data_IF_498284886610
#
_entry.id   IF_498284886610
#
_cell.length_a   1.000
_cell.length_b   1.000
_cell.length_c   1.000
_cell.angle_alpha   90.00
_cell.angle_beta   90.00
_cell.angle_gamma   90.00
#
_symmetry.space_group_name_H-M   'P 1'
#
loop_
_entity.id
_entity.type
_entity.pdbx_description
1 polymer ?
#
# COMPACT_ATOMS: atom_id res chain seq x y z
N UNK A 1 -19.25 63.99 -60.82
CA UNK A 1 -20.00 63.51 -61.47
C UNK A 1 -21.48 62.37 -60.96
N UNK A 2 -22.40 63.42 -60.97
CA UNK A 2 -23.51 62.84 -61.11
C UNK A 2 -23.80 61.46 -61.37
N UNK A 3 -24.81 60.27 -61.09
CA UNK A 3 -25.72 60.31 -60.99
C UNK A 3 -26.76 59.19 -60.01
N UNK A 4 -27.27 59.66 -58.98
CA UNK A 4 -28.78 60.26 -59.56
C UNK A 4 -29.66 58.56 -59.71
N UNK A 5 -30.46 57.62 -59.23
CA UNK A 5 -31.42 56.80 -59.47
C UNK A 5 -31.91 56.40 -58.59
N UNK A 6 -33.70 57.17 -58.79
CA UNK A 6 -35.06 56.94 -57.92
C UNK A 6 -35.62 55.73 -58.23
N UNK A 7 -36.40 55.20 -57.27
CA UNK A 7 -37.84 54.61 -57.46
C UNK A 7 -38.23 53.91 -56.67
N UNK A 8 -39.13 54.63 -55.74
CA UNK A 8 -40.36 54.20 -55.53
C UNK A 8 -41.62 53.16 -55.29
N UNK A 9 -42.06 52.75 -54.23
CA UNK A 9 -43.12 52.70 -54.23
C UNK A 9 -43.87 51.59 -54.08
N UNK A 10 -43.96 51.02 -52.26
CA UNK A 10 -45.28 50.00 -52.63
C UNK A 10 -45.33 49.69 -51.04
N UNK A 11 -46.83 50.45 -50.56
CA UNK A 11 -46.95 50.09 -48.98
C UNK A 11 -48.44 49.23 -49.02
N UNK A 12 -47.87 48.18 -48.34
CA UNK A 12 -49.31 47.32 -48.15
C UNK A 12 -49.46 47.28 -46.31
N UNK A 13 -50.36 47.61 -45.70
CA UNK A 13 -50.71 47.47 -45.13
C UNK A 13 -51.60 46.21 -44.74
N UNK A 14 -51.63 45.63 -43.32
CA UNK A 14 -52.60 45.11 -42.91
C UNK A 14 -52.15 43.58 -42.83
N UNK A 15 -52.40 43.15 -41.51
CA UNK A 15 -53.03 42.78 -40.86
C UNK A 15 -52.10 42.26 -39.76
N UNK A 16 -53.09 42.57 -38.13
CA UNK A 16 -52.56 41.58 -37.07
C UNK A 16 -52.80 39.77 -37.09
N UNK A 17 -51.95 39.83 -36.66
CA UNK A 17 -52.39 38.86 -35.19
C UNK A 17 -50.63 38.45 -34.47
N UNK A 18 -50.95 38.29 -33.49
CA UNK A 18 -50.82 37.16 -32.57
C UNK A 18 -49.69 36.17 -32.65
N UNK A 19 -48.73 36.48 -31.97
CA UNK A 19 -47.88 35.05 -31.09
C UNK A 19 -46.72 36.21 -30.23
N UNK A 20 -47.43 36.58 -29.14
CA UNK A 20 -46.53 36.59 -27.71
C UNK A 20 -45.98 35.30 -27.59
N UNK A 21 -44.94 35.08 -27.16
CA UNK A 21 -44.43 34.65 -26.10
C UNK A 21 -44.19 33.09 -26.15
N UNK A 22 -43.85 32.42 -26.43
CA UNK A 22 -43.64 30.87 -26.69
C UNK A 22 -42.79 30.19 -27.10
N UNK A 23 -41.53 31.06 -27.33
CA UNK A 23 -40.48 30.52 -28.06
C UNK A 23 -38.94 30.61 -27.71
N UNK A 24 -39.21 31.00 -25.89
CA UNK A 24 -38.22 31.10 -25.26
C UNK A 24 -37.68 30.67 -24.18
N UNK A 25 -38.78 29.30 -23.40
CA UNK A 25 -38.66 28.72 -22.61
C UNK A 25 -37.80 27.11 -23.03
N UNK A 26 -37.67 26.97 -24.31
CA UNK A 26 -36.92 25.41 -24.38
C UNK A 26 -35.38 25.62 -24.56
N UNK A 27 -35.28 26.58 -24.51
CA UNK A 27 -33.30 26.76 -24.47
C UNK A 27 -32.36 26.81 -23.03
N UNK A 28 -33.32 26.75 -22.47
CA UNK A 28 -32.64 26.70 -20.97
C UNK A 28 -32.72 25.41 -20.13
N UNK A 29 -32.84 24.55 -20.89
CA UNK A 29 -33.20 23.10 -20.48
C UNK A 29 -31.69 22.26 -20.95
N UNK A 30 -31.75 22.43 -21.97
CA UNK A 30 -30.74 21.73 -22.82
C UNK A 30 -29.44 21.83 -22.32
N UNK A 31 -29.13 22.76 -21.42
CA UNK A 31 -27.64 23.53 -21.31
C UNK A 31 -27.50 22.71 -19.80
N UNK A 32 -28.29 22.62 -19.03
CA UNK A 32 -28.45 21.77 -17.46
C UNK A 32 -27.92 20.56 -17.69
N UNK A 33 -28.65 20.14 -18.77
CA UNK A 33 -28.33 18.43 -18.88
C UNK A 33 -27.50 18.25 -19.58
N UNK A 34 -26.86 18.81 -19.97
CA UNK A 34 -25.28 18.30 -21.39
C UNK A 34 -24.81 18.75 -20.11
N UNK A 35 -24.61 20.06 -19.21
CA UNK A 35 -23.52 19.83 -17.64
C UNK A 35 -23.28 18.50 -16.82
N UNK A 36 -24.57 18.42 -16.18
CA UNK A 36 -24.86 16.95 -15.69
C UNK A 36 -24.23 15.74 -16.19
N UNK A 37 -24.49 15.35 -17.67
CA UNK A 37 -23.90 14.33 -18.13
C UNK A 37 -22.83 14.20 -17.94
N UNK A 38 -21.72 15.58 -18.72
CA UNK A 38 -20.36 15.45 -18.44
C UNK A 38 -19.79 15.37 -16.99
N UNK A 39 -19.98 15.62 -15.87
CA UNK A 39 -20.06 15.29 -14.45
C UNK A 39 -20.25 14.55 -13.96
N UNK A 40 -21.63 13.08 -14.75
CA UNK A 40 -21.52 11.95 -14.15
C UNK A 40 -20.55 11.20 -14.96
N UNK A 41 -19.44 11.48 -16.54
CA UNK A 41 -18.82 10.65 -16.80
C UNK A 41 -17.86 11.05 -16.90
N UNK A 42 -17.30 12.05 -15.81
CA UNK A 42 -16.19 12.49 -15.24
C UNK A 42 -16.32 12.13 -13.94
N UNK A 43 -17.08 11.39 -13.41
CA UNK A 43 -16.38 10.05 -12.25
C UNK A 43 -16.17 8.99 -11.92
N UNK A 44 -15.81 7.87 -13.50
CA UNK A 44 -15.18 7.02 -13.24
C UNK A 44 -13.52 6.79 -12.54
N UNK A 45 -13.37 7.51 -11.59
CA UNK A 45 -11.95 7.81 -11.50
C UNK A 45 -11.27 7.54 -9.83
N UNK A 46 -12.00 7.26 -9.02
CA UNK A 46 -11.51 7.22 -7.68
C UNK A 46 -11.48 6.14 -6.99
N UNK A 47 -12.13 4.45 -7.39
CA UNK A 47 -12.19 3.80 -6.82
C UNK A 47 -11.97 2.27 -7.25
N UNK A 48 -11.08 2.51 -8.24
CA UNK A 48 -10.99 1.59 -8.95
C UNK A 48 -9.09 0.85 -8.96
N UNK A 49 -8.49 1.52 -7.94
CA UNK A 49 -7.38 1.40 -7.44
C UNK A 49 -7.02 0.95 -6.16
N UNK A 50 -8.56 -0.01 -5.44
CA UNK A 50 -8.07 -0.34 -4.10
C UNK A 50 -7.50 -1.40 -4.25
N UNK A 51 -6.08 -1.45 -4.22
CA UNK A 51 -4.91 -2.64 -4.07
C UNK A 51 -5.34 -3.75 -2.90
N UNK A 52 -5.00 -4.43 -3.30
CA UNK A 52 -5.38 -5.68 -1.71
C UNK A 52 -3.98 -5.44 -1.18
N UNK A 53 -4.57 -5.48 0.42
CA UNK A 53 -2.91 -5.16 1.23
C UNK A 53 -2.89 -6.30 2.36
N UNK A 54 -1.92 -6.89 1.99
CA UNK A 54 -1.75 -8.23 2.73
C UNK A 54 -0.71 -7.91 3.81
N UNK A 55 -1.25 -7.55 4.98
CA UNK A 55 -0.24 -7.48 6.58
C UNK A 55 -0.56 -8.67 7.60
N UNK A 56 0.16 -8.94 8.27
CA UNK A 56 0.22 -9.44 9.13
C UNK A 56 -1.15 -8.80 10.55
N UNK A 57 -1.30 -9.62 11.50
CA UNK A 57 -2.30 -8.90 12.39
C UNK A 57 -1.73 -8.40 13.50
N UNK A 58 -1.87 -7.40 13.87
CA UNK A 58 -0.90 -6.74 15.31
C UNK A 58 -0.23 -7.76 16.31
N UNK A 59 -1.50 -8.39 17.19
CA UNK A 59 -1.09 -9.38 17.80
C UNK A 59 -0.34 -10.55 17.80
N UNK A 60 -0.08 -11.02 16.21
CA UNK A 60 1.40 -11.76 16.04
C UNK A 60 2.41 -10.49 16.10
N UNK A 61 2.65 -9.90 15.92
CA UNK A 61 4.00 -8.49 15.74
C UNK A 61 4.14 -8.96 17.16
N UNK A 62 2.76 -8.07 17.67
CA UNK A 62 3.42 -8.35 19.75
C UNK A 62 3.71 -9.42 20.17
N UNK A 63 2.99 -10.76 19.88
CA UNK A 63 3.45 -11.67 20.54
C UNK A 63 4.75 -12.21 20.16
N UNK A 64 5.37 -11.69 18.89
CA UNK A 64 6.95 -12.31 18.44
C UNK A 64 7.54 -11.01 19.29
N UNK A 65 7.36 -9.61 19.47
CA UNK A 65 8.33 -8.83 20.20
C UNK A 65 8.56 -9.27 21.74
N UNK A 66 7.42 -9.80 22.05
CA UNK A 66 7.60 -10.80 23.80
C UNK A 66 9.00 -11.10 23.64
N UNK A 67 9.71 -12.14 22.96
CA UNK A 67 10.75 -13.05 23.01
C UNK A 67 12.24 -12.84 23.08
N UNK A 68 12.39 -11.13 22.64
CA UNK A 68 13.60 -10.44 23.03
C UNK A 68 13.29 -9.11 23.51
N UNK A 69 14.79 -8.21 23.76
CA UNK A 69 14.55 -7.32 23.79
C UNK A 69 14.90 -6.44 22.25
N UNK A 70 13.73 -5.81 21.61
CA UNK A 70 13.26 -4.99 20.54
C UNK A 70 14.11 -3.63 20.47
N UNK A 71 15.33 -4.01 19.65
CA UNK A 71 16.22 -2.52 19.30
C UNK A 71 16.10 -1.90 18.38
N UNK A 72 15.37 -2.60 17.17
CA UNK A 72 15.12 -1.83 16.06
C UNK A 72 13.86 -2.21 15.46
N UNK A 73 12.88 -1.01 14.86
CA UNK A 73 11.67 -2.08 14.42
C UNK A 73 11.54 -1.12 12.95
N UNK A 74 10.78 -1.85 11.91
CA UNK A 74 10.85 -1.04 10.38
C UNK A 74 9.47 -2.12 9.89
N UNK A 75 8.84 -1.49 9.10
CA UNK A 75 8.19 -1.79 7.94
C UNK A 75 8.60 -1.76 6.68
N UNK A 76 8.34 -2.89 5.98
CA UNK A 76 8.49 -2.58 3.98
C UNK A 76 7.31 -3.29 3.93
N UNK A 77 7.30 -2.22 2.42
CA UNK A 77 6.14 -2.82 1.47
C UNK A 77 6.61 -3.31 0.24
N UNK A 78 6.13 -4.46 -0.73
CA UNK A 78 6.29 -4.70 -1.59
C UNK A 78 5.06 -4.67 -2.22
N UNK A 79 5.30 -4.02 -3.67
CA UNK A 79 4.10 -3.70 -4.24
C UNK A 79 4.37 -5.43 -5.41
N UNK A 80 3.35 -5.80 -5.34
CA UNK A 80 3.35 -7.48 -6.68
C UNK A 80 1.65 -7.80 -7.02
N UNK A 81 1.64 -7.83 -7.82
CA UNK A 81 0.09 -7.98 -9.02
C UNK A 81 -0.94 -6.93 -8.22
N UNK A 82 -0.62 -6.32 -8.25
CA UNK A 82 -2.18 -5.38 -7.52
C UNK A 82 -2.11 -5.88 -6.06
N UNK A 83 -1.69 -6.13 -5.26
CA UNK A 83 -1.56 -6.48 -3.98
C UNK A 83 -0.14 -5.67 -3.36
N UNK A 84 -0.14 -5.23 -2.19
CA UNK A 84 0.57 -4.34 -1.41
C UNK A 84 1.20 -5.79 0.01
N UNK A 85 2.21 -6.40 -0.07
CA UNK A 85 2.94 -7.27 1.14
C UNK A 85 3.08 -6.31 2.05
N UNK A 86 2.97 -6.61 3.27
CA UNK A 86 3.72 -5.44 4.19
C UNK A 86 4.20 -6.80 5.13
N UNK A 87 5.62 -6.42 5.43
CA UNK A 87 6.59 -7.05 6.19
C UNK A 87 6.78 -6.30 7.34
N UNK A 88 6.76 -6.88 8.46
CA UNK A 88 7.17 -6.38 9.78
C UNK A 88 8.28 -6.83 10.03
N UNK A 89 9.11 -5.89 10.23
CA UNK A 89 10.59 -6.58 10.55
C UNK A 89 11.07 -5.96 11.88
N UNK A 90 11.45 -6.78 13.10
CA UNK A 90 11.96 -6.55 14.35
C UNK A 90 13.40 -7.26 14.35
N UNK A 91 14.24 -6.28 14.75
CA UNK A 91 15.35 -6.35 14.93
C UNK A 91 15.74 -6.71 16.69
N UNK A 92 15.87 -8.05 16.84
CA UNK A 92 15.33 -8.12 18.56
C UNK A 92 17.16 -8.81 18.67
N UNK A 93 17.67 -7.88 20.14
CA UNK A 93 18.52 -8.45 21.15
C UNK A 93 17.80 -9.61 21.87
N UNK A 94 18.48 -11.54 21.64
CA UNK A 94 18.39 -12.81 22.34
C UNK A 94 19.09 -12.59 23.49
N UNK A 95 20.09 -11.36 23.94
CA UNK A 95 20.92 -11.06 25.48
C UNK A 95 21.41 -13.00 25.55
N UNK A 96 22.32 -12.75 24.24
CA UNK A 96 23.13 -14.34 24.02
C UNK A 96 24.77 -14.06 23.57
N UNK A 97 25.54 -14.56 23.82
CA UNK A 97 27.38 -14.38 23.73
C UNK A 97 27.17 -14.70 22.19
N UNK A 98 26.09 -14.54 21.07
CA UNK A 98 26.56 -15.18 19.61
C UNK A 98 25.52 -15.29 18.92
N UNK A 99 25.72 -15.03 17.85
CA UNK A 99 24.63 -15.16 16.47
C UNK A 99 24.18 -16.67 16.35
N UNK A 100 24.86 -17.59 16.23
CA UNK A 100 23.85 -18.85 16.53
C UNK A 100 23.20 -18.96 17.61
N UNK A 101 23.64 -19.32 18.77
CA UNK A 101 22.98 -19.18 20.03
C UNK A 101 21.71 -18.29 20.16
N UNK A 102 22.12 -17.07 20.18
CA UNK A 102 20.96 -16.13 19.64
C UNK A 102 19.22 -16.76 18.57
N UNK A 103 19.98 -16.72 17.50
CA UNK A 103 18.83 -17.54 16.70
C UNK A 103 18.52 -18.99 17.20
N UNK A 104 19.60 -20.17 17.70
CA UNK A 104 18.43 -20.97 18.60
C UNK A 104 17.93 -21.11 19.68
N UNK A 105 18.27 -19.51 20.33
CA UNK A 105 17.54 -19.21 21.35
C UNK A 105 15.86 -18.50 20.74
N UNK A 106 15.78 -18.04 20.05
CA UNK A 106 14.52 -17.37 19.74
C UNK A 106 13.92 -18.32 19.13
N UNK A 107 14.63 -19.83 18.25
CA UNK A 107 13.74 -20.46 17.94
C UNK A 107 12.84 -21.06 19.28
N UNK A 108 13.65 -21.46 20.11
CA UNK A 108 13.10 -21.87 21.43
C UNK A 108 12.39 -21.37 21.86
N UNK A 109 11.79 -20.25 21.86
CA UNK A 109 10.90 -19.66 22.61
C UNK A 109 9.55 -19.37 22.17
N UNK A 110 10.17 -19.08 20.46
CA UNK A 110 8.96 -19.04 19.24
C UNK A 110 8.49 -20.31 19.42
N UNK A 111 9.10 -21.99 19.85
CA UNK A 111 8.38 -23.20 20.40
C UNK A 111 7.71 -23.21 21.05
N UNK A 112 8.28 -22.24 22.23
CA UNK A 112 7.61 -22.35 23.60
C UNK A 112 6.04 -21.63 23.37
N UNK A 113 5.59 -20.42 22.33
CA UNK A 113 4.55 -19.85 21.94
C UNK A 113 4.02 -20.93 21.03
N UNK A 114 4.12 -21.83 20.70
CA UNK A 114 3.42 -23.03 19.41
C UNK A 114 3.37 -22.55 17.98
N UNK A 115 4.87 -21.65 17.07
CA UNK A 115 5.82 -22.01 16.43
C UNK A 115 6.35 -22.94 16.08
N UNK A 116 6.04 -23.41 15.28
CA UNK A 116 6.38 -24.47 14.25
C UNK A 116 7.21 -24.52 13.02
N UNK A 117 8.46 -25.08 12.59
CA UNK A 117 9.74 -24.84 12.20
C UNK A 117 8.38 -25.45 10.84
N UNK A 118 9.02 -24.47 9.75
CA UNK A 118 9.01 -25.08 8.33
C UNK A 118 9.73 -25.12 7.31
N UNK A 119 11.16 -24.60 7.20
CA UNK A 119 12.09 -24.37 6.72
C UNK A 119 13.16 -24.35 7.26
N UNK A 120 14.53 -24.96 7.50
CA UNK A 120 15.58 -24.36 7.79
C UNK A 120 16.82 -24.87 7.31
N UNK A 121 17.46 -23.41 7.33
CA UNK A 121 18.43 -23.49 6.10
C UNK A 121 20.05 -22.63 7.56
N UNK A 122 20.10 -23.40 8.61
CA UNK A 122 21.29 -22.93 9.53
C UNK A 122 22.53 -22.82 8.48
N UNK A 123 23.36 -22.54 9.42
CA UNK A 123 23.42 -21.07 10.69
C UNK A 123 22.47 -20.06 10.61
N UNK A 124 21.84 -19.84 9.48
CA UNK A 124 21.63 -18.63 8.96
C UNK A 124 20.21 -17.96 8.93
N UNK A 125 19.48 -18.94 8.73
CA UNK A 125 18.18 -18.72 8.43
C UNK A 125 16.86 -19.94 9.03
N UNK A 126 16.21 -19.43 9.37
CA UNK A 126 14.85 -20.55 9.79
C UNK A 126 13.64 -19.90 9.52
N UNK A 127 12.55 -20.51 8.96
CA UNK A 127 11.32 -20.41 8.41
C UNK A 127 10.61 -20.98 9.40
N UNK A 128 9.34 -20.28 10.23
CA UNK A 128 8.48 -20.65 10.90
C UNK A 128 7.25 -20.10 11.05
N UNK A 129 6.19 -21.13 10.65
CA UNK A 129 4.82 -21.03 10.85
C UNK A 129 4.16 -21.17 11.89
N UNK A 130 2.97 -20.33 11.96
CA UNK A 130 2.30 -20.41 13.44
C UNK A 130 0.91 -21.38 13.39
N UNK A 131 0.98 -22.09 14.87
CA UNK A 131 -0.53 -23.11 14.62
C UNK A 131 -1.64 -22.38 15.11
N UNK A 132 -1.79 -21.19 15.50
CA UNK A 132 -2.31 -20.28 16.33
C UNK A 132 -3.31 -19.03 14.95
N UNK A 133 -2.03 -18.41 14.74
CA UNK A 133 -2.14 -17.91 13.43
C UNK A 133 -2.32 -18.11 11.99
N UNK A 134 -3.46 -18.15 11.17
CA UNK A 134 -3.05 -18.81 10.18
C UNK A 134 -2.72 -17.90 9.01
N UNK A 135 -1.95 -18.30 7.60
CA UNK A 135 -1.70 -17.74 7.15
C UNK A 135 -0.04 -16.56 7.34
N UNK A 136 0.16 -16.93 8.88
CA UNK A 136 1.65 -15.88 8.85
C UNK A 136 2.83 -17.04 9.17
N UNK A 137 3.25 -16.62 8.12
CA UNK A 137 5.67 -16.36 8.31
C UNK A 137 5.93 -16.01 8.82
N UNK A 138 6.63 -16.46 9.81
CA UNK A 138 7.77 -15.20 10.52
C UNK A 138 9.11 -16.38 10.00
N UNK A 139 10.09 -15.30 9.57
CA UNK A 139 11.43 -15.64 8.99
C UNK A 139 12.71 -15.33 10.12
N UNK A 140 13.38 -15.83 10.88
CA UNK A 140 14.80 -15.79 11.83
C UNK A 140 16.02 -15.43 10.87
N UNK A 141 16.35 -14.69 11.38
CA UNK A 141 17.82 -14.38 10.31
C UNK A 141 18.37 -13.69 11.21
N UNK A 142 20.25 -14.59 11.23
CA UNK A 142 21.34 -13.67 11.83
C UNK A 142 21.48 -13.03 11.33
N UNK A 143 21.56 -11.89 12.30
CA UNK A 143 21.97 -10.70 11.75
C UNK A 143 23.27 -10.75 10.99
N UNK A 144 24.41 -10.96 11.14
CA UNK A 144 25.43 -11.25 10.17
C UNK A 144 25.46 -11.83 8.97
N UNK A 145 24.10 -12.47 8.92
CA UNK A 145 23.52 -13.00 7.59
C UNK A 145 23.00 -12.60 6.33
N UNK A 146 21.97 -11.50 6.98
CA UNK A 146 21.36 -10.35 6.61
C UNK A 146 21.65 -10.19 5.30
N UNK A 147 20.84 -9.97 4.48
CA UNK A 147 21.40 -9.59 2.57
C UNK A 147 20.05 -8.62 2.54
N UNK A 148 20.73 -7.54 2.33
CA UNK A 148 19.73 -6.36 1.41
C UNK A 148 19.47 -6.42 -0.16
N UNK A 149 18.04 -7.21 0.06
CA UNK A 149 17.82 -7.00 -1.15
C UNK A 149 17.64 -5.26 -2.26
N UNK A 150 17.94 -5.73 -4.09
CA UNK A 150 17.87 -4.93 -4.43
C UNK A 150 16.51 -3.81 -4.15
N UNK A 151 15.53 -4.56 -4.14
CA UNK A 151 14.19 -3.46 -3.74
C UNK A 151 13.79 -3.73 -2.06
N UNK A 152 14.73 -3.92 -1.18
CA UNK A 152 14.65 -2.83 -0.29
C UNK A 152 14.42 -1.97 0.74
N UNK A 153 13.88 -1.49 1.15
CA UNK A 153 13.60 -0.25 2.00
C UNK A 153 15.11 0.01 2.49
N UNK A 154 15.46 1.23 2.02
CA UNK A 154 16.91 1.65 2.15
C UNK A 154 16.47 2.48 3.92
N UNK A 155 15.48 2.64 4.42
CA UNK A 155 15.46 2.41 5.82
C UNK A 155 15.25 1.36 6.75
N UNK A 156 15.22 0.27 6.17
CA UNK A 156 15.31 -1.07 7.04
C UNK A 156 17.10 -1.19 6.59
N UNK A 157 17.61 -0.87 5.52
CA UNK A 157 18.82 -1.05 4.98
C UNK A 157 20.37 0.03 6.02
N UNK A 158 19.57 1.00 6.36
CA UNK A 158 20.02 1.77 7.72
C UNK A 158 20.06 1.05 8.47
N UNK A 159 18.89 1.08 9.17
CA UNK A 159 18.88 0.35 10.24
C UNK A 159 19.56 -0.77 11.07
N UNK A 160 19.69 -1.95 10.04
CA UNK A 160 20.31 -3.19 10.08
C UNK A 160 21.82 -2.94 10.16
N UNK A 161 21.99 -1.72 9.47
CA UNK A 161 23.86 -0.76 8.92
C UNK A 161 23.69 -0.80 10.59
N UNK A 162 23.22 0.18 11.04
CA UNK A 162 23.50 1.03 12.48
C UNK A 162 23.85 -0.15 13.47
N UNK A 163 22.84 -1.11 13.35
CA UNK A 163 23.09 -2.20 14.50
C UNK A 163 24.04 -2.54 14.42
N UNK A 164 24.52 -3.23 13.08
CA UNK A 164 26.17 -4.16 13.19
C UNK A 164 26.83 -2.81 13.35
N UNK A 165 27.06 -1.67 12.90
CA UNK A 165 28.58 -0.90 13.75
C UNK A 165 28.47 -0.05 14.49
N UNK A 166 27.55 -0.51 15.88
CA UNK A 166 27.60 -0.30 17.46
C UNK A 166 28.35 -1.54 17.46
N UNK A 167 28.61 -2.69 16.84
CA UNK A 167 29.10 -3.87 17.26
C UNK A 167 28.23 -4.44 17.95
N UNK A 168 27.23 -4.75 18.07
CA UNK A 168 25.95 -5.26 18.55
C UNK A 168 25.27 -6.57 17.96
N UNK A 169 26.54 -6.93 16.88
CA UNK A 169 25.94 -8.22 16.12
C UNK A 169 25.69 -9.53 17.00
N UNK A 170 26.50 -9.64 18.26
CA UNK A 170 26.65 -10.75 18.81
C UNK A 170 25.12 -10.78 19.81
N UNK A 171 24.44 -11.73 19.55
CA UNK A 171 22.97 -11.78 20.17
C UNK A 171 21.80 -11.33 19.54
N UNK A 172 21.83 -10.65 18.46
CA UNK A 172 21.08 -9.61 17.85
C UNK A 172 20.44 -11.34 16.23
N UNK A 173 19.20 -10.83 16.37
CA UNK A 173 18.26 -11.83 15.36
C UNK A 173 17.36 -10.57 14.59
N UNK A 174 17.32 -11.06 13.44
CA UNK A 174 16.18 -10.38 12.55
C UNK A 174 15.35 -11.39 12.27
N UNK A 175 13.46 -10.63 12.85
CA UNK A 175 12.81 -10.92 12.12
C UNK A 175 11.73 -10.81 11.70
N UNK A 176 11.64 -11.23 10.44
CA UNK A 176 10.23 -10.78 9.61
C UNK A 176 9.24 -11.31 9.74
N UNK A 177 7.95 -10.75 9.85
CA UNK A 177 6.69 -11.41 9.63
C UNK A 177 5.99 -10.81 8.30
N UNK A 178 5.57 -11.94 7.85
CA UNK A 178 4.45 -11.50 6.68
C UNK A 178 3.41 -12.84 6.49
N UNK A 179 2.65 -12.14 5.35
CA UNK A 179 1.28 -13.08 5.60
C UNK A 179 2.07 -14.40 4.54
N UNK A 180 1.32 -15.65 4.57
CA UNK A 180 2.25 -16.42 4.00
C UNK A 180 1.31 -16.88 2.96
N UNK A 181 -0.38 -16.34 2.36
CA UNK A 181 -1.42 -17.00 1.30
C UNK A 181 -0.90 -15.98 0.12
N UNK A 182 0.40 -15.84 -0.08
CA UNK A 182 0.99 -14.40 -1.41
C UNK A 182 1.04 -15.79 -2.36
N UNK A 183 1.13 -16.68 -2.23
CA UNK A 183 1.65 -17.43 -3.06
C UNK A 183 0.59 -18.51 -3.97
#
# INVERSE_FOLDING_TARGET
MRLNLSISILWSGELMSSRSGQAQRLVRGGRLALALWTALVLLPGCSFFSGTTSRVERAVVDEVRHIGGVIAEATTERHWDGQTAVTDVLVTDMRSTGSRTALEKAIALLKAFGWTIEMRRLPDWVSMRSGRWKDTRLSLIRIASYQFDEFEDPELAKMITAVRTRGETEGVVVLELDRADRS
#
